data_IF_178046328309
#
_entry.id   IF_178046328309
#
_cell.length_a   1.000
_cell.length_b   1.000
_cell.length_c   1.000
_cell.angle_alpha   90.00
_cell.angle_beta   90.00
_cell.angle_gamma   90.00
#
_symmetry.space_group_name_H-M   'P 1'
#
loop_
_entity.id
_entity.type
_entity.pdbx_description
1 polymer ?
#
# COMPACT_ATOMS: atom_id res chain seq x y z
N UNK A 1 -0.82 22.70 -8.50
CA UNK A 1 -1.81 21.83 -7.70
C UNK A 1 -2.09 21.40 -9.09
N UNK A 2 -2.58 19.91 -9.07
CA UNK A 2 -3.44 19.40 -9.82
C UNK A 2 -4.71 20.01 -9.38
N UNK A 3 -6.07 19.73 -10.54
CA UNK A 3 -7.33 19.50 -9.89
C UNK A 3 -7.67 18.20 -10.29
N UNK A 4 -8.33 17.63 -9.28
CA UNK A 4 -9.21 16.69 -9.18
C UNK A 4 -10.32 17.04 -8.84
N UNK A 5 -11.65 16.78 -10.13
CA UNK A 5 -13.14 16.54 -9.33
C UNK A 5 -13.53 15.11 -9.55
N UNK A 6 -13.96 14.93 -8.66
CA UNK A 6 -14.95 13.95 -8.39
C UNK A 6 -16.15 13.30 -7.74
N UNK A 7 -17.41 12.62 -8.22
CA UNK A 7 -18.44 12.57 -7.86
C UNK A 7 -18.54 11.92 -6.80
N UNK A 8 -19.34 11.98 -5.45
CA UNK A 8 -19.36 11.28 -4.52
C UNK A 8 -20.87 11.22 -4.20
N UNK A 9 -21.20 9.71 -3.38
CA UNK A 9 -22.67 10.19 -2.51
C UNK A 9 -22.93 11.27 -1.89
N UNK A 10 -24.46 11.33 -2.07
CA UNK A 10 -24.84 12.54 -0.80
C UNK A 10 -24.41 12.13 0.66
N UNK A 11 -24.34 11.35 1.21
CA UNK A 11 -23.93 11.23 2.34
C UNK A 11 -22.59 11.24 3.03
N UNK A 12 -21.96 10.76 1.93
CA UNK A 12 -20.13 11.57 2.03
C UNK A 12 -20.01 12.72 1.81
N UNK A 13 -20.69 13.30 1.43
CA UNK A 13 -20.27 14.91 1.18
C UNK A 13 -21.24 15.46 2.44
N UNK A 14 -22.26 15.38 3.09
CA UNK A 14 -22.66 15.69 4.36
C UNK A 14 -22.10 15.34 5.56
N UNK A 15 -21.00 14.19 5.05
CA UNK A 15 -20.18 13.66 6.57
C UNK A 15 -18.90 14.57 6.06
N UNK A 16 -18.51 14.99 5.06
CA UNK A 16 -17.70 15.67 4.63
C UNK A 16 -17.66 16.99 5.26
N UNK A 17 -18.95 17.92 5.43
CA UNK A 17 -19.05 18.81 5.75
C UNK A 17 -19.40 19.04 6.61
N UNK A 18 -19.56 17.61 8.00
CA UNK A 18 -19.97 17.92 9.53
C UNK A 18 -17.96 17.96 9.88
N UNK A 19 -17.42 17.22 9.51
CA UNK A 19 -15.80 16.75 9.89
C UNK A 19 -15.36 18.35 9.41
N UNK A 20 -15.70 18.92 8.10
CA UNK A 20 -14.67 19.85 8.09
C UNK A 20 -15.41 21.49 8.87
N UNK A 21 -16.87 21.05 9.68
CA UNK A 21 -17.70 22.40 10.56
C UNK A 21 -16.67 22.33 12.00
N UNK A 22 -16.90 20.99 12.11
CA UNK A 22 -16.60 20.15 13.49
C UNK A 22 -15.04 20.94 13.92
N UNK A 23 -14.35 20.73 12.90
CA UNK A 23 -12.70 21.06 12.75
C UNK A 23 -12.30 22.13 12.58
N UNK A 24 -12.96 23.14 11.90
CA UNK A 24 -13.10 24.33 11.02
C UNK A 24 -11.93 24.59 10.44
N UNK A 25 -11.69 23.73 9.44
CA UNK A 25 -11.34 23.31 7.97
C UNK A 25 -11.54 23.20 6.97
N UNK A 26 -11.32 23.64 5.69
CA UNK A 26 -12.04 23.49 4.11
C UNK A 26 -12.24 21.69 3.79
N UNK A 27 -13.42 21.87 3.20
CA UNK A 27 -13.30 20.65 2.54
C UNK A 27 -12.62 19.74 1.71
N UNK A 28 -11.70 21.14 1.36
CA UNK A 28 -10.63 20.24 0.71
C UNK A 28 -9.35 19.86 1.37
N UNK A 29 -9.40 20.48 2.69
CA UNK A 29 -8.08 19.86 3.42
C UNK A 29 -8.14 18.65 3.88
N UNK A 30 -9.65 18.96 4.20
CA UNK A 30 -10.31 16.83 5.05
C UNK A 30 -10.04 16.17 3.92
N UNK A 31 -10.08 15.80 2.57
CA UNK A 31 -9.78 15.07 1.58
C UNK A 31 -8.33 15.04 1.28
N UNK A 32 -7.62 16.05 1.39
CA UNK A 32 -6.38 15.83 1.41
C UNK A 32 -6.04 15.26 2.16
N UNK A 33 -6.26 15.08 3.59
CA UNK A 33 -5.29 14.51 4.75
C UNK A 33 -5.62 12.95 4.44
N UNK A 34 -6.78 12.96 4.60
CA UNK A 34 -7.63 11.28 3.94
C UNK A 34 -6.87 10.93 2.79
N UNK A 35 -6.69 11.52 1.93
CA UNK A 35 -5.83 11.34 0.73
C UNK A 35 -4.37 10.76 1.15
N UNK A 36 -3.99 11.81 1.66
CA UNK A 36 -2.16 10.95 2.19
C UNK A 36 -2.27 10.45 2.91
N UNK A 37 -2.88 10.23 4.15
CA UNK A 37 -3.00 8.60 5.52
C UNK A 37 -3.69 7.64 4.50
N UNK A 38 -4.45 7.44 3.55
CA UNK A 38 -4.75 6.58 2.77
C UNK A 38 -3.57 5.80 1.87
N UNK A 39 -2.42 6.85 1.49
CA UNK A 39 -1.53 6.72 0.14
C UNK A 39 -0.44 6.74 1.14
N UNK A 40 0.02 6.64 2.46
CA UNK A 40 1.37 6.26 3.54
C UNK A 40 0.71 5.05 3.49
N UNK A 41 0.05 4.67 4.22
CA UNK A 41 -0.79 3.34 4.95
C UNK A 41 -0.41 2.07 3.63
N UNK A 42 -0.31 2.57 2.31
CA UNK A 42 -0.18 1.22 0.74
C UNK A 42 0.99 2.09 0.53
N UNK A 43 1.49 2.55 0.91
CA UNK A 43 3.15 2.92 0.55
C UNK A 43 3.92 2.39 1.11
N UNK A 44 4.27 2.04 2.77
CA UNK A 44 4.87 2.40 3.68
C UNK A 44 5.06 0.61 4.04
N UNK A 45 4.20 -0.45 3.08
CA UNK A 45 4.36 -1.54 3.97
C UNK A 45 5.42 -2.29 2.39
N UNK A 46 7.10 -2.68 3.42
CA UNK A 46 7.71 -3.16 2.38
C UNK A 46 7.06 -4.37 1.78
N UNK A 47 7.38 -4.73 0.48
CA UNK A 47 7.21 -6.08 -0.27
C UNK A 47 8.38 -7.09 0.66
N UNK A 48 7.58 -8.63 0.78
CA UNK A 48 8.31 -9.52 1.60
C UNK A 48 9.51 -9.54 0.80
N UNK A 49 9.78 -9.51 -0.23
CA UNK A 49 11.17 -9.02 -1.31
C UNK A 49 12.06 -7.77 -0.48
N UNK A 50 11.37 -6.71 -0.72
CA UNK A 50 12.20 -5.63 0.33
C UNK A 50 12.65 -5.93 1.22
N UNK A 51 12.00 -6.55 2.27
CA UNK A 51 11.91 -6.77 3.91
C UNK A 51 13.21 -7.85 4.01
N UNK A 52 12.79 -8.90 2.98
CA UNK A 52 13.95 -9.87 3.02
C UNK A 52 15.29 -10.01 2.62
N UNK A 53 15.46 -8.66 2.06
CA UNK A 53 16.42 -7.98 0.66
C UNK A 53 18.33 -8.43 1.82
N UNK A 54 18.42 -8.39 2.83
CA UNK A 54 19.17 -7.95 3.72
C UNK A 54 19.88 -9.72 4.12
N UNK A 55 18.65 -10.72 4.01
CA UNK A 55 19.06 -12.40 4.31
C UNK A 55 18.90 -12.69 3.11
N UNK A 56 19.09 -12.52 1.88
CA UNK A 56 19.16 -13.11 0.76
C UNK A 56 21.16 -12.97 0.58
N UNK A 57 21.22 -14.51 0.63
CA UNK A 57 22.86 -14.61 0.56
C UNK A 57 23.72 -14.62 1.52
N UNK A 58 22.79 -14.73 2.79
CA UNK A 58 23.54 -14.70 4.19
C UNK A 58 24.28 -16.10 4.10
N UNK A 59 23.81 -17.24 3.96
CA UNK A 59 24.10 -18.29 4.04
C UNK A 59 24.58 -19.15 2.83
N UNK A 60 26.50 -19.07 3.39
CA UNK A 60 27.26 -19.72 2.09
C UNK A 60 27.12 -20.89 1.72
N UNK A 61 26.44 -22.06 2.24
CA UNK A 61 26.63 -23.55 2.28
C UNK A 61 25.18 -24.16 1.47
N UNK A 62 24.47 -23.04 0.97
CA UNK A 62 23.13 -23.51 0.06
C UNK A 62 23.54 -23.47 -1.34
N UNK A 63 22.55 -24.30 -2.52
CA UNK A 63 22.25 -24.23 -3.63
C UNK A 63 21.66 -23.39 -3.77
N UNK A 64 22.47 -22.20 -4.81
CA UNK A 64 22.01 -21.03 -5.26
C UNK A 64 20.93 -21.36 -6.26
N UNK A 65 20.05 -20.67 -6.14
CA UNK A 65 19.13 -20.66 -7.39
C UNK A 65 17.45 -21.66 -7.13
N UNK A 66 17.85 -22.38 -6.20
CA UNK A 66 16.24 -22.88 -5.86
C UNK A 66 14.83 -22.60 -5.94
N UNK A 67 15.14 -21.48 -6.23
CA UNK A 67 13.67 -20.33 -6.35
C UNK A 67 13.28 -19.65 -7.51
N UNK A 68 14.55 -20.04 -8.78
CA UNK A 68 14.19 -19.39 -9.97
C UNK A 68 14.51 -20.42 -11.13
N UNK A 69 14.76 -21.87 -10.99
CA UNK A 69 15.08 -22.85 -11.53
C UNK A 69 13.84 -23.36 -11.65
N UNK A 70 13.21 -23.69 -12.92
CA UNK A 70 11.74 -24.51 -13.14
C UNK A 70 11.94 -25.71 -12.59
N UNK A 71 12.96 -26.16 -13.04
CA UNK A 71 12.99 -28.05 -12.46
C UNK A 71 12.84 -28.47 -11.06
N UNK A 72 13.39 -27.37 -9.92
CA UNK A 72 13.53 -27.74 -9.14
C UNK A 72 11.63 -27.06 -8.21
N UNK A 73 11.40 -25.99 -8.95
CA UNK A 73 9.71 -25.75 -8.71
C UNK A 73 8.92 -26.67 -9.03
N UNK A 74 9.14 -27.78 -9.88
CA UNK A 74 7.70 -28.48 -10.48
C UNK A 74 6.95 -29.47 -9.66
N UNK A 75 6.83 -29.52 -8.91
CA UNK A 75 6.50 -30.31 -7.73
C UNK A 75 6.22 -29.07 -6.38
N UNK A 76 6.13 -28.14 -6.33
CA UNK A 76 6.42 -27.08 -5.62
C UNK A 76 4.89 -26.88 -4.93
N UNK A 77 4.06 -26.88 -4.55
CA UNK A 77 2.67 -26.75 -3.87
C UNK A 77 1.32 -28.22 -4.51
N UNK A 78 2.41 -29.01 -4.78
CA UNK A 78 1.35 -30.14 -4.79
C UNK A 78 0.70 -31.03 -3.90
N UNK A 79 -0.13 -31.49 -3.44
CA UNK A 79 -0.77 -32.33 -2.64
C UNK A 79 -0.76 -33.67 -2.99
#
# INVERSE_FOLDING_TARGET
MPLLSLKVPTETALRLERIAARRRISKSAVIREALEDKLRKVADEPTLHEAMKASLGVLDSGLADLGHNPKHLAKFGRK
#
